data_IF_541737293379
#
_entry.id   IF_541737293379
#
_cell.length_a   1.000
_cell.length_b   1.000
_cell.length_c   1.000
_cell.angle_alpha   90.00
_cell.angle_beta   90.00
_cell.angle_gamma   90.00
#
_symmetry.space_group_name_H-M   'P 1'
#
loop_
_entity.id
_entity.type
_entity.pdbx_description
1 polymer ?
#
# COMPACT_ATOMS: atom_id res chain seq x y z
N UNK A 1 13.53 0.09 1.44
CA UNK A 1 12.34 0.96 2.09
C UNK A 1 12.36 2.23 0.57
N UNK A 2 10.98 2.14 0.25
CA UNK A 2 10.71 3.79 -0.63
C UNK A 2 9.43 4.43 -0.21
N UNK A 3 9.66 5.48 -0.55
CA UNK A 3 8.17 6.59 -0.14
C UNK A 3 8.43 7.16 -1.72
N UNK A 4 7.18 7.74 -1.73
CA UNK A 4 6.90 8.69 -2.91
C UNK A 4 5.59 9.28 -2.41
N UNK A 5 5.50 10.36 -3.47
CA UNK A 5 4.26 11.27 -3.55
C UNK A 5 4.08 11.29 -4.99
N UNK A 6 2.59 11.23 -5.33
CA UNK A 6 1.83 11.30 -6.41
C UNK A 6 1.37 12.44 -6.65
N UNK A 7 1.62 13.59 -7.33
CA UNK A 7 0.41 14.91 -7.51
C UNK A 7 -0.40 14.47 -8.74
N UNK A 8 -1.50 15.01 -8.44
CA UNK A 8 -2.88 14.50 -9.16
C UNK A 8 -3.74 16.10 -9.35
N UNK A 9 -3.77 16.11 -10.88
CA UNK A 9 -4.55 17.46 -10.95
C UNK A 9 -6.17 17.22 -10.43
N UNK A 10 -6.58 18.18 -9.89
CA UNK A 10 -7.72 18.74 -8.92
C UNK A 10 -7.93 17.56 -7.85
N UNK A 11 -7.09 16.63 -7.23
CA UNK A 11 -7.08 15.70 -6.32
C UNK A 11 -6.08 15.65 -5.23
N UNK A 12 -6.35 15.78 -3.71
CA UNK A 12 -4.91 15.69 -3.24
C UNK A 12 -3.87 14.72 -3.36
N UNK A 13 -2.72 14.69 -3.89
CA UNK A 13 -1.69 14.22 -3.73
C UNK A 13 -1.51 12.87 -3.02
N UNK A 14 -1.34 11.47 -3.37
CA UNK A 14 -1.18 10.30 -3.21
C UNK A 14 0.11 9.79 -2.53
N UNK A 15 -0.18 9.87 -1.51
CA UNK A 15 1.39 9.07 -0.39
C UNK A 15 1.35 7.55 -0.92
N UNK A 16 2.37 7.02 -1.19
CA UNK A 16 2.92 5.76 -0.83
C UNK A 16 3.94 5.49 -0.18
N UNK A 17 4.03 4.41 0.88
CA UNK A 17 5.46 3.48 1.08
C UNK A 17 5.16 2.39 0.92
N UNK A 18 6.52 2.10 0.95
CA UNK A 18 6.66 0.42 1.21
C UNK A 18 7.85 0.19 1.59
N UNK A 19 7.68 -1.07 2.30
CA UNK A 19 9.04 -1.54 3.36
C UNK A 19 8.78 -3.10 3.24
N UNK A 20 9.93 -3.82 3.20
CA UNK A 20 10.25 -4.93 3.16
C UNK A 20 9.92 -5.54 4.57
N UNK A 21 9.43 -6.44 5.00
CA UNK A 21 9.09 -7.17 6.22
C UNK A 21 9.66 -8.34 6.15
N UNK A 22 9.99 -9.13 7.01
CA UNK A 22 9.89 -10.62 7.02
C UNK A 22 8.90 -11.29 8.16
N UNK A 23 8.46 -12.34 8.06
CA UNK A 23 7.34 -12.94 8.71
C UNK A 23 7.21 -14.35 8.80
N UNK A 24 8.00 -14.87 9.83
CA UNK A 24 8.35 -16.24 10.09
C UNK A 24 9.22 -16.47 9.17
N UNK A 25 10.38 -15.50 8.70
CA UNK A 25 11.25 -16.00 8.11
C UNK A 25 11.25 -15.77 6.63
N UNK A 26 9.68 -15.05 6.16
CA UNK A 26 9.66 -15.57 4.77
C UNK A 26 9.36 -13.74 4.37
N UNK A 27 10.17 -13.67 3.44
CA UNK A 27 10.00 -12.05 2.41
C UNK A 27 8.75 -11.67 2.28
N UNK A 28 8.20 -10.56 2.52
CA UNK A 28 6.98 -10.48 2.38
C UNK A 28 7.28 -8.30 1.95
N UNK A 29 6.96 -8.10 1.05
CA UNK A 29 6.53 -6.64 0.71
C UNK A 29 4.96 -6.30 1.10
N UNK A 30 5.33 -5.29 2.04
CA UNK A 30 4.22 -4.38 2.51
C UNK A 30 4.37 -2.82 1.91
N UNK A 31 3.07 -2.09 1.76
CA UNK A 31 2.80 -1.14 1.60
C UNK A 31 1.58 -0.36 2.07
N UNK A 32 1.52 1.44 2.08
CA UNK A 32 0.56 1.90 2.54
C UNK A 32 0.36 2.89 1.16
N UNK A 33 -0.92 2.85 0.50
CA UNK A 33 -1.65 4.17 -0.47
C UNK A 33 -2.36 4.53 0.90
N UNK A 34 -2.37 6.09 0.79
CA UNK A 34 -2.34 6.97 1.29
C UNK A 34 -3.12 8.33 0.46
N UNK A 35 -4.50 8.93 0.32
CA UNK A 35 -4.55 9.44 -0.84
C UNK A 35 -5.87 10.99 0.38
N UNK A 36 -7.13 10.97 -0.54
CA UNK A 36 -8.08 11.86 -0.12
C UNK A 36 -8.68 11.01 1.47
N UNK A 37 -9.75 11.64 1.73
CA UNK A 37 -10.61 10.77 3.64
C UNK A 37 -10.48 9.47 2.86
N UNK A 38 -11.08 9.41 1.69
CA UNK A 38 -11.99 7.81 0.99
C UNK A 38 -10.84 6.82 0.40
N UNK A 39 -9.45 7.07 0.80
CA UNK A 39 -8.47 6.32 -0.44
C UNK A 39 -7.62 6.14 0.87
N UNK A 40 -7.94 5.37 1.68
CA UNK A 40 -6.23 4.10 2.63
C UNK A 40 -5.89 2.83 1.82
N UNK A 41 -5.17 2.33 1.21
CA UNK A 41 -4.77 0.58 1.32
C UNK A 41 -3.34 0.09 2.03
N UNK A 42 -3.55 -0.95 2.30
CA UNK A 42 -2.63 -1.80 2.73
C UNK A 42 -2.60 -2.79 2.32
N UNK A 43 -1.47 -2.72 1.68
CA UNK A 43 -0.83 -4.26 1.20
C UNK A 43 -0.10 -5.06 1.82
N UNK A 44 0.03 -5.82 1.51
CA UNK A 44 0.85 -7.28 2.34
C UNK A 44 0.93 -8.16 1.16
N UNK A 45 2.30 -8.86 0.58
CA UNK A 45 2.26 -9.57 -0.81
C UNK A 45 3.73 -10.75 -0.40
N UNK A 46 3.93 -11.67 -0.48
CA UNK A 46 4.91 -12.11 -0.97
C UNK A 46 5.87 -11.34 -2.21
N UNK A 47 7.61 -11.65 -1.75
CA UNK A 47 8.21 -11.44 -2.86
C UNK A 47 8.14 -12.33 -4.06
N UNK A 48 7.34 -13.49 -4.17
CA UNK A 48 7.44 -14.50 -5.05
C UNK A 48 6.58 -13.57 -6.35
N UNK A 49 6.95 -14.30 -7.41
CA UNK A 49 6.11 -13.84 -8.44
C UNK A 49 4.76 -14.83 -8.16
N UNK A 50 4.34 -15.47 -7.89
CA UNK A 50 2.64 -16.25 -7.59
C UNK A 50 2.50 -16.35 -6.44
N UNK A 51 3.18 -15.69 -5.58
CA UNK A 51 2.87 -16.12 -3.95
C UNK A 51 1.30 -15.05 -3.61
N UNK A 52 1.55 -15.66 -2.04
CA UNK A 52 0.19 -14.94 -1.73
C UNK A 52 -0.05 -13.72 -1.51
N UNK A 53 -1.08 -12.62 -1.72
CA UNK A 53 -0.85 -11.25 -1.10
C UNK A 53 -2.26 -10.67 -0.74
N UNK A 54 -2.78 -9.49 -0.25
CA UNK A 54 -3.65 -9.34 0.54
C UNK A 54 -3.57 -8.24 0.36
N UNK A 55 -4.80 -7.26 0.00
CA UNK A 55 -4.73 -6.12 0.21
C UNK A 55 -6.42 -5.13 0.53
N UNK A 56 -6.28 -4.35 1.66
CA UNK A 56 -7.23 -3.71 1.91
C UNK A 56 -7.69 -2.85 1.53
N UNK A 57 -8.56 -2.17 1.56
CA UNK A 57 -8.88 -1.05 0.87
C UNK A 57 -10.14 -0.55 1.56
N UNK A 58 -9.75 0.72 2.05
CA UNK A 58 -11.05 1.46 3.38
C UNK A 58 -11.82 2.92 2.46
N UNK A 59 -12.86 2.57 2.22
CA UNK A 59 -14.05 3.20 1.41
C UNK A 59 -14.90 3.16 2.64
N UNK A 60 -14.71 4.75 3.46
CA UNK A 60 -16.57 5.36 3.81
C UNK A 60 -17.42 5.16 3.12
N UNK A 61 -18.68 5.15 3.39
CA UNK A 61 -20.05 5.50 2.76
C UNK A 61 -20.20 7.07 3.71
N UNK A 62 -20.57 8.01 2.09
CA UNK A 62 -21.19 9.45 3.01
C UNK A 62 -22.39 9.06 4.14
#
# INVERSE_FOLDING_TARGET
MKASLKFREDQKPLFRAKAPLSIFGLPFQSGIVAGESKELTLNLATFFESGPSIKIAYRPNP
#
